data_IF_439627416545
#
_entry.id   IF_439627416545
#
_cell.length_a   1.000
_cell.length_b   1.000
_cell.length_c   1.000
_cell.angle_alpha   90.00
_cell.angle_beta   90.00
_cell.angle_gamma   90.00
#
_symmetry.space_group_name_H-M   'P 1'
#
loop_
_entity.id
_entity.type
_entity.pdbx_description
1 polymer ?
#
# COMPACT_ATOMS: atom_id res chain seq x y z
N UNK A 1 49.87 -36.29 55.09
CA UNK A 1 49.26 -35.98 53.07
C UNK A 1 48.28 -36.31 52.96
N UNK A 2 47.66 -35.56 52.38
CA UNK A 2 47.08 -34.48 51.93
C UNK A 2 46.68 -34.83 50.51
N UNK A 3 45.25 -34.21 50.24
CA UNK A 3 44.91 -33.36 48.77
C UNK A 3 44.59 -34.79 47.86
N UNK A 4 43.56 -34.85 46.88
CA UNK A 4 42.49 -34.07 47.23
C UNK A 4 41.14 -34.54 46.23
N UNK A 5 40.00 -34.14 46.77
CA UNK A 5 39.15 -33.87 45.79
C UNK A 5 39.15 -33.10 44.36
N UNK A 6 38.64 -34.10 43.07
CA UNK A 6 38.29 -34.05 41.90
C UNK A 6 37.04 -33.77 41.38
N UNK A 7 36.65 -32.58 41.36
CA UNK A 7 35.19 -32.06 41.15
C UNK A 7 35.15 -32.48 39.54
N UNK A 8 33.73 -32.76 39.08
CA UNK A 8 33.40 -33.09 37.72
C UNK A 8 33.28 -32.11 37.17
N UNK A 9 33.86 -30.83 36.19
CA UNK A 9 33.78 -30.13 35.14
C UNK A 9 32.61 -29.98 34.36
N UNK A 10 31.50 -29.24 35.08
CA UNK A 10 30.38 -29.41 34.53
C UNK A 10 30.94 -28.35 32.79
N UNK A 11 30.97 -28.61 32.29
CA UNK A 11 31.11 -27.93 30.81
C UNK A 11 29.69 -27.25 30.13
N UNK A 12 29.68 -26.49 30.79
CA UNK A 12 28.39 -25.18 29.99
C UNK A 12 28.81 -24.96 28.71
N UNK A 13 28.13 -26.18 28.18
CA UNK A 13 27.76 -26.20 26.54
C UNK A 13 26.82 -24.42 26.71
N UNK A 14 27.52 -23.34 26.33
CA UNK A 14 27.00 -21.95 25.87
C UNK A 14 26.17 -22.49 24.59
N UNK A 15 25.37 -23.42 23.97
CA UNK A 15 24.03 -23.08 23.23
C UNK A 15 23.91 -22.04 22.64
N UNK A 16 24.65 -21.39 21.74
CA UNK A 16 24.25 -20.14 21.05
C UNK A 16 23.26 -20.62 20.18
N UNK A 17 21.90 -19.89 20.91
CA UNK A 17 20.43 -19.90 20.49
C UNK A 17 21.07 -18.84 19.27
N UNK A 18 21.66 -19.22 17.64
CA UNK A 18 21.23 -18.56 16.54
C UNK A 18 20.07 -18.38 16.70
N UNK A 19 19.48 -17.58 16.50
CA UNK A 19 18.14 -16.42 16.59
C UNK A 19 18.27 -16.41 14.75
N UNK A 20 17.95 -17.25 14.26
CA UNK A 20 17.32 -17.34 12.99
C UNK A 20 16.70 -16.30 12.73
N UNK A 21 17.25 -15.02 12.18
CA UNK A 21 16.79 -13.42 11.34
C UNK A 21 15.40 -14.21 10.80
N UNK A 22 14.22 -14.02 11.36
CA UNK A 22 12.98 -14.13 11.07
C UNK A 22 12.78 -13.06 9.86
N UNK A 23 13.13 -13.85 8.43
CA UNK A 23 12.79 -12.40 7.46
C UNK A 23 11.57 -11.84 7.32
N UNK A 24 11.20 -10.87 7.05
CA UNK A 24 9.96 -10.47 7.28
C UNK A 24 9.28 -10.53 5.93
N UNK A 25 7.73 -10.85 5.89
CA UNK A 25 6.86 -11.20 4.94
C UNK A 25 7.15 -9.87 3.81
N UNK A 26 7.04 -10.12 2.44
CA UNK A 26 6.33 -8.98 1.47
C UNK A 26 5.23 -8.41 1.91
N UNK A 27 5.34 -7.24 1.91
CA UNK A 27 4.02 -6.60 2.33
C UNK A 27 3.38 -6.35 0.49
N UNK A 28 2.30 -6.30 0.39
CA UNK A 28 1.09 -6.36 -1.00
C UNK A 28 -0.02 -4.67 -0.90
N UNK A 29 0.29 -4.30 -1.66
CA UNK A 29 -0.94 -3.04 -1.23
C UNK A 29 -1.65 -3.75 -2.94
N UNK A 30 -2.76 -3.86 -3.06
CA UNK A 30 -3.89 -3.84 -4.46
C UNK A 30 -4.68 -2.53 -4.32
N UNK A 31 -4.59 -1.57 -5.82
CA UNK A 31 -4.61 -0.48 -5.60
C UNK A 31 -5.65 -0.68 -6.99
N UNK A 32 -6.75 -0.55 -6.96
CA UNK A 32 -8.20 -0.63 -8.38
C UNK A 32 -8.78 0.85 -8.74
N UNK A 33 -8.05 0.98 -10.00
CA UNK A 33 -8.57 2.24 -10.05
C UNK A 33 -10.07 2.36 -10.79
N UNK A 34 -10.94 3.08 -10.73
CA UNK A 34 -12.68 3.50 -10.74
C UNK A 34 -11.99 3.91 -11.74
N UNK A 35 -13.24 3.66 -12.94
CA UNK A 35 -13.19 4.43 -14.61
C UNK A 35 -14.06 5.23 -14.22
N UNK A 36 -13.60 6.51 -14.92
CA UNK A 36 -14.54 7.41 -14.86
C UNK A 36 -15.84 8.00 -15.09
N UNK A 37 -15.81 6.74 -16.41
CA UNK A 37 -17.25 7.06 -17.05
C UNK A 37 -18.47 5.65 -16.67
N UNK A 38 -18.23 5.54 -15.46
CA UNK A 38 -18.60 4.44 -14.92
C UNK A 38 -19.89 5.28 -13.91
N UNK A 39 -21.23 4.43 -13.96
CA UNK A 39 -22.44 5.33 -13.33
C UNK A 39 -22.68 4.98 -11.96
N UNK A 40 -22.73 5.86 -10.79
CA UNK A 40 -22.35 6.03 -9.34
C UNK A 40 -22.88 4.27 -8.56
N UNK A 41 -23.84 3.86 -9.46
CA UNK A 41 -24.38 2.80 -9.10
C UNK A 41 -24.09 1.46 -9.04
N UNK A 42 -23.30 1.46 -10.54
CA UNK A 42 -22.32 0.39 -10.65
C UNK A 42 -20.90 0.74 -10.28
N UNK A 43 -19.88 1.63 -9.72
CA UNK A 43 -19.10 1.88 -8.92
C UNK A 43 -19.60 1.77 -7.35
N UNK A 44 -20.85 1.41 -6.75
CA UNK A 44 -20.76 1.09 -5.50
C UNK A 44 -21.15 -0.38 -5.70
N UNK A 45 -21.70 -1.00 -6.34
CA UNK A 45 -21.83 -2.27 -7.10
C UNK A 45 -20.36 -2.84 -7.12
N UNK A 46 -19.21 -2.52 -7.92
CA UNK A 46 -17.96 -2.83 -7.72
C UNK A 46 -17.56 -2.66 -6.31
N UNK A 47 -17.71 -1.67 -5.91
CA UNK A 47 -16.78 -1.75 -3.91
C UNK A 47 -17.42 -2.89 -3.00
N UNK A 48 -18.90 -2.86 -3.06
CA UNK A 48 -19.85 -3.62 -2.80
C UNK A 48 -19.27 -5.35 -2.84
N UNK A 49 -18.85 -5.57 -4.06
CA UNK A 49 -18.87 -6.94 -4.51
C UNK A 49 -17.17 -7.26 -4.17
N UNK A 50 -16.27 -6.08 -4.19
CA UNK A 50 -15.10 -6.53 -3.43
C UNK A 50 -14.59 -6.28 -2.18
N UNK A 51 -15.92 -6.50 -1.19
CA UNK A 51 -15.95 -6.38 -0.01
C UNK A 51 -15.80 -7.75 0.14
N UNK A 52 -16.17 -9.23 -0.51
CA UNK A 52 -16.14 -10.17 0.27
C UNK A 52 -14.45 -11.17 -0.56
N UNK A 53 -13.52 -9.94 -0.74
CA UNK A 53 -12.19 -10.84 -1.33
C UNK A 53 -11.32 -10.59 -0.05
N UNK A 54 -10.67 -11.83 0.04
CA UNK A 54 -9.79 -12.39 1.22
C UNK A 54 -8.96 -11.23 1.17
N UNK A 55 -8.49 -10.53 0.58
CA UNK A 55 -7.39 -9.20 0.85
C UNK A 55 -7.98 -7.87 0.93
N UNK A 56 -7.38 -6.91 1.31
CA UNK A 56 -7.78 -5.33 1.65
C UNK A 56 -7.54 -4.91 0.21
N UNK A 57 -8.38 -3.88 -0.43
CA UNK A 57 -8.53 -3.23 -1.55
C UNK A 57 -8.33 -1.60 -1.19
N UNK A 58 -7.29 -0.95 -1.91
CA UNK A 58 -7.62 0.38 -2.02
C UNK A 58 -8.03 1.10 -3.27
N UNK A 59 -9.07 1.73 -3.13
CA UNK A 59 -9.62 2.34 -4.80
C UNK A 59 -9.06 3.68 -5.33
N UNK A 60 -8.60 3.62 -5.99
CA UNK A 60 -8.14 5.10 -6.43
C UNK A 60 -8.90 5.59 -7.38
N UNK A 61 -9.67 6.43 -7.06
CA UNK A 61 -10.91 7.25 -7.70
C UNK A 61 -11.17 9.00 -7.75
N UNK A 62 -11.40 9.22 -8.71
CA UNK A 62 -11.52 10.71 -9.16
C UNK A 62 -12.61 11.38 -8.01
N UNK A 63 -12.31 12.85 -7.74
CA UNK A 63 -12.70 13.84 -6.69
C UNK A 63 -14.39 13.61 -6.76
N UNK A 64 -14.99 13.76 -8.36
CA UNK A 64 -16.56 13.63 -8.68
C UNK A 64 -17.18 12.23 -8.06
N UNK A 65 -16.73 11.44 -7.75
CA UNK A 65 -17.06 9.70 -7.38
C UNK A 65 -16.46 9.69 -5.84
N UNK A 66 -15.98 10.23 -5.27
CA UNK A 66 -15.14 10.29 -3.92
C UNK A 66 -15.99 10.57 -3.26
N UNK A 67 -17.55 11.36 -3.02
CA UNK A 67 -18.95 10.62 -2.26
C UNK A 67 -19.64 9.69 -2.30
N UNK A 68 -19.18 9.29 -3.48
CA UNK A 68 -20.08 7.77 -3.75
C UNK A 68 -19.61 6.94 -3.16
N UNK A 69 -18.39 6.56 -3.45
CA UNK A 69 -17.40 5.41 -2.88
C UNK A 69 -17.38 5.53 -1.30
N UNK A 70 -17.36 6.74 -0.56
CA UNK A 70 -16.74 6.74 0.92
C UNK A 70 -18.75 6.62 0.82
N UNK A 71 -19.62 6.86 0.63
CA UNK A 71 -20.56 6.13 1.45
C UNK A 71 -20.93 5.05 1.27
N UNK A 72 -20.68 4.02 0.48
CA UNK A 72 -20.33 2.66 0.86
C UNK A 72 -19.08 2.55 1.27
N UNK A 73 -18.51 2.71 1.65
CA UNK A 73 -17.02 2.18 2.46
C UNK A 73 -17.89 2.93 4.29
N UNK A 74 -18.28 3.81 4.12
CA UNK A 74 -18.95 3.90 5.59
C UNK A 74 -20.38 3.18 5.81
N UNK A 75 -20.75 2.34 4.65
CA UNK A 75 -21.82 1.59 5.32
C UNK A 75 -21.26 0.47 5.87
N UNK A 76 -19.66 0.15 6.04
CA UNK A 76 -19.14 -1.03 6.42
C UNK A 76 -18.33 -2.14 5.59
N UNK A 77 -17.60 -1.72 4.59
CA UNK A 77 -17.17 -2.10 3.63
C UNK A 77 -16.21 -2.21 4.31
N UNK A 78 -15.35 -3.33 5.37
CA UNK A 78 -14.32 -3.10 6.53
C UNK A 78 -12.73 -3.06 5.93
N UNK A 79 -12.94 -3.80 4.37
CA UNK A 79 -11.95 -4.47 3.64
C UNK A 79 -11.49 -3.66 2.81
N UNK A 80 -11.98 -2.14 2.69
CA UNK A 80 -12.07 -1.34 1.68
C UNK A 80 -11.03 0.10 1.83
N UNK A 81 -10.13 0.87 1.07
CA UNK A 81 -10.03 1.79 1.76
C UNK A 81 -9.90 2.88 0.43
N UNK A 82 -9.69 4.24 0.47
CA UNK A 82 -9.83 5.13 -0.77
C UNK A 82 -8.27 6.20 -1.20
N UNK A 83 -8.14 6.43 -1.98
CA UNK A 83 -7.12 7.07 -2.36
C UNK A 83 -7.80 8.11 -3.36
N UNK A 84 -7.89 9.62 -3.00
CA UNK A 84 -8.48 10.53 -4.40
C UNK A 84 -7.04 10.66 -5.25
N UNK A 85 -7.67 10.65 -6.09
CA UNK A 85 -6.63 10.68 -7.43
C UNK A 85 -6.72 12.41 -7.51
N UNK A 86 -5.31 12.75 -7.65
CA UNK A 86 -5.83 14.04 -7.77
C UNK A 86 -4.71 14.65 -8.97
N UNK A 87 -5.66 15.15 -10.04
CA UNK A 87 -5.28 15.67 -10.97
C UNK A 87 -3.79 16.14 -10.61
N UNK A 88 -2.80 16.66 -11.85
CA UNK A 88 -1.68 17.54 -12.16
C UNK A 88 -1.79 19.00 -12.48
N UNK A 89 -3.03 19.35 -13.01
CA UNK A 89 -3.36 20.46 -12.92
C UNK A 89 -3.82 21.19 -11.50
N UNK A 90 -4.41 20.05 -10.37
CA UNK A 90 -4.38 20.86 -9.22
C UNK A 90 -3.33 21.13 -8.70
N UNK A 91 -2.46 20.18 -8.68
CA UNK A 91 -0.66 20.45 -8.01
C UNK A 91 -0.28 22.01 -8.66
N UNK A 92 -0.33 22.30 -9.49
CA UNK A 92 -0.01 23.91 -10.11
C UNK A 92 0.35 25.03 -9.48
N UNK A 93 -0.91 24.55 -8.52
CA UNK A 93 -1.28 25.98 -7.46
C UNK A 93 -1.19 25.73 -6.16
N UNK A 94 -0.65 25.99 -4.87
CA UNK A 94 -0.89 25.56 -3.92
C UNK A 94 -2.48 26.01 -3.28
N UNK A 95 -3.27 27.10 -3.43
CA UNK A 95 -4.47 27.47 -3.82
C UNK A 95 -5.42 26.42 -4.20
N UNK A 96 -4.84 25.79 -5.51
CA UNK A 96 -6.29 25.15 -6.17
C UNK A 96 -5.64 23.34 -5.02
N UNK A 97 -4.77 23.02 -5.06
CA UNK A 97 -4.81 21.91 -4.29
C UNK A 97 -5.32 21.86 -3.00
N UNK A 98 -5.01 23.43 -2.05
CA UNK A 98 -5.91 23.00 -1.03
C UNK A 98 -7.30 23.22 -1.13
N UNK A 99 -8.19 23.84 -1.77
CA UNK A 99 -9.27 23.82 -2.49
C UNK A 99 -10.00 22.28 -2.50
N UNK A 100 -8.87 21.44 -3.52
CA UNK A 100 -9.18 20.25 -3.97
C UNK A 100 -9.13 19.12 -2.66
N UNK A 101 -8.14 19.27 -1.65
CA UNK A 101 -8.00 18.76 -0.62
C UNK A 101 -9.34 18.92 0.48
N UNK A 102 -9.48 19.71 0.59
CA UNK A 102 -10.90 20.25 1.47
C UNK A 102 -12.11 19.66 1.07
N UNK A 103 -12.33 19.78 -0.23
CA UNK A 103 -13.93 19.28 -1.25
C UNK A 103 -13.30 17.73 -0.84
N UNK A 104 -12.49 16.80 -0.99
CA UNK A 104 -12.12 15.35 -0.95
C UNK A 104 -12.69 15.12 0.11
N UNK A 105 -11.84 15.67 1.73
CA UNK A 105 -11.99 15.62 2.78
C UNK A 105 -14.17 15.82 3.13
N UNK A 106 -14.31 16.92 2.50
CA UNK A 106 -16.03 17.15 3.17
C UNK A 106 -16.64 15.66 2.37
N UNK A 107 -16.13 15.20 1.31
CA UNK A 107 -16.23 13.69 0.77
C UNK A 107 -16.42 12.66 1.87
N UNK A 108 -15.47 12.51 2.20
CA UNK A 108 -14.63 11.73 2.55
C UNK A 108 -13.58 11.90 4.11
N UNK A 109 -14.24 12.44 5.41
CA UNK A 109 -13.19 12.66 6.29
C UNK A 109 -12.34 12.11 6.67
N UNK A 110 -12.14 10.64 6.82
CA UNK A 110 -11.34 9.55 7.17
C UNK A 110 -10.18 9.11 5.65
N UNK A 111 -10.25 10.44 4.51
CA UNK A 111 -9.58 9.91 3.86
C UNK A 111 -7.68 10.04 4.17
N UNK A 112 -7.03 9.46 3.90
CA UNK A 112 -5.68 9.27 4.73
C UNK A 112 -4.26 8.86 3.36
N UNK A 113 -5.19 8.67 2.07
CA UNK A 113 -4.27 8.70 0.69
C UNK A 113 -4.46 9.35 -0.09
N UNK A 114 -3.85 9.70 -1.12
CA UNK A 114 -3.32 10.42 -2.46
C UNK A 114 -2.97 9.06 -3.40
N UNK A 115 -3.71 9.75 -4.84
CA UNK A 115 -2.45 9.20 -6.12
C UNK A 115 -2.42 10.36 -6.68
N UNK A 116 -1.44 10.35 -7.28
CA UNK A 116 -0.71 11.23 -8.47
C UNK A 116 -0.52 10.62 -9.49
N UNK A 117 -0.87 10.75 -10.70
CA UNK A 117 -0.72 10.32 -12.26
C UNK A 117 -0.11 10.57 -12.57
N UNK A 118 1.35 10.91 -13.92
CA UNK A 118 1.93 11.73 -14.49
C UNK A 118 3.31 12.02 -14.19
N UNK A 119 4.27 12.74 -14.66
CA UNK A 119 5.38 13.31 -14.22
C UNK A 119 4.93 14.57 -13.81
N UNK A 120 4.99 14.46 -12.47
CA UNK A 120 4.62 16.03 -11.67
C UNK A 120 5.66 16.23 -10.79
N UNK A 121 6.75 16.83 -10.86
CA UNK A 121 7.24 17.28 -9.43
C UNK A 121 6.21 18.17 -8.59
N UNK A 122 6.66 17.97 -7.71
CA UNK A 122 5.11 18.05 -6.39
C UNK A 122 6.20 19.19 -5.55
N UNK A 123 5.92 20.37 -5.81
CA UNK A 123 6.44 21.29 -4.95
C UNK A 123 5.54 21.53 -3.69
N UNK A 124 4.39 21.49 -3.40
CA UNK A 124 3.41 21.64 -2.36
C UNK A 124 2.96 20.49 -1.45
N UNK A 125 4.05 19.63 -1.18
CA UNK A 125 3.66 18.59 -0.33
C UNK A 125 2.98 18.57 0.99
N UNK A 126 3.84 19.80 1.94
CA UNK A 126 3.41 19.92 2.84
C UNK A 126 2.06 19.91 3.25
N UNK A 127 1.32 20.56 2.10
CA UNK A 127 -0.31 20.81 2.53
C UNK A 127 -1.13 19.51 2.45
N UNK A 128 -0.56 18.19 1.80
CA UNK A 128 -0.97 17.02 1.91
C UNK A 128 -0.92 16.44 3.14
N UNK A 129 -0.14 16.53 4.00
CA UNK A 129 0.07 16.66 5.55
C UNK A 129 -1.09 16.89 6.22
N UNK A 130 -1.34 18.44 6.13
CA UNK A 130 -2.06 19.47 7.00
C UNK A 130 -3.09 19.08 6.53
N UNK A 131 -3.48 18.68 5.40
CA UNK A 131 -4.73 17.59 4.67
C UNK A 131 -4.89 16.22 5.24
N UNK A 132 -4.44 15.74 6.25
CA UNK A 132 -4.53 14.47 6.64
C UNK A 132 -4.12 13.23 5.49
N UNK A 133 -3.22 13.80 4.42
CA UNK A 133 -2.77 12.68 3.75
C UNK A 133 -1.48 12.64 3.76
N UNK A 134 -1.23 11.32 4.71
CA UNK A 134 0.03 10.49 5.06
C UNK A 134 0.92 9.73 3.92
N UNK A 135 0.51 9.20 3.23
CA UNK A 135 0.91 8.22 1.90
C UNK A 135 0.44 9.24 0.43
N UNK A 136 1.25 8.92 -0.69
CA UNK A 136 0.95 8.69 -2.26
C UNK A 136 1.47 8.08 -3.03
N UNK A 137 0.49 7.69 -3.34
CA UNK A 137 0.83 6.08 -5.04
C UNK A 137 1.29 7.14 -5.90
N UNK A 138 2.43 7.09 -6.72
CA UNK A 138 2.98 7.89 -7.47
C UNK A 138 3.30 7.00 -9.02
N UNK A 139 3.63 7.06 -9.69
CA UNK A 139 3.80 6.11 -11.01
C UNK A 139 5.18 5.99 -11.44
N UNK A 140 6.14 6.70 -10.97
CA UNK A 140 7.73 6.97 -10.76
C UNK A 140 8.21 7.57 -9.26
N UNK A 141 8.83 7.24 -8.88
CA UNK A 141 9.59 8.33 -8.19
C UNK A 141 11.25 9.24 -8.88
N UNK A 142 10.90 10.26 -8.70
CA UNK A 142 11.76 11.22 -9.18
C UNK A 142 13.33 11.05 -8.64
N UNK A 143 14.47 11.38 -9.36
CA UNK A 143 15.79 11.30 -9.16
C UNK A 143 16.34 12.17 -7.89
N UNK A 144 15.05 13.19 -7.86
CA UNK A 144 15.97 14.22 -6.55
C UNK A 144 15.30 14.04 -4.89
N UNK A 145 16.39 13.20 -4.52
CA UNK A 145 16.87 12.80 -3.05
C UNK A 145 17.08 13.85 -2.45
N UNK A 146 16.67 15.25 -2.63
CA UNK A 146 16.93 16.46 -1.79
C UNK A 146 16.30 16.06 -0.20
N UNK A 147 17.36 15.78 0.77
CA UNK A 147 16.24 16.02 2.39
C UNK A 147 15.75 15.19 2.79
N UNK A 148 15.52 13.69 2.22
CA UNK A 148 15.03 12.56 2.78
C UNK A 148 15.63 12.19 4.12
N UNK A 149 14.26 13.03 5.11
CA UNK A 149 14.36 12.65 6.42
C UNK A 149 14.17 11.69 7.49
N UNK A 150 13.73 10.58 6.77
CA UNK A 150 13.77 9.15 7.12
C UNK A 150 14.26 8.42 6.01
N UNK A 151 15.12 7.24 5.83
CA UNK A 151 15.42 6.18 5.38
C UNK A 151 14.10 5.53 5.00
N UNK A 152 14.10 5.29 3.87
CA UNK A 152 12.61 4.38 3.48
C UNK A 152 13.09 2.89 3.93
N UNK A 153 12.63 1.78 4.39
CA UNK A 153 12.58 0.54 4.09
C UNK A 153 13.69 -0.03 3.15
N UNK A 154 14.88 -0.82 3.17
CA UNK A 154 15.76 -1.44 2.16
C UNK A 154 14.93 -1.85 0.87
N UNK A 155 14.98 -1.23 0.16
CA UNK A 155 14.09 -2.62 -1.47
C UNK A 155 12.63 -2.28 -1.50
N UNK A 156 12.08 -0.99 -0.57
CA UNK A 156 10.89 -0.51 -0.87
C UNK A 156 11.07 0.30 -1.91
N UNK A 157 10.46 0.37 -2.82
CA UNK A 157 10.33 1.92 -4.01
C UNK A 157 9.07 3.09 -3.38
N UNK A 158 9.86 3.29 -2.36
CA UNK A 158 9.00 4.53 -1.41
C UNK A 158 9.75 5.50 -1.18
N UNK A 159 9.83 6.46 -0.86
CA UNK A 159 10.23 7.84 0.12
C UNK A 159 9.56 8.27 1.07
N UNK A 160 10.49 8.95 1.79
CA UNK A 160 9.70 10.00 2.54
C UNK A 160 10.09 11.65 2.29
N UNK A 161 9.16 12.09 1.73
CA UNK A 161 9.12 13.71 1.38
C UNK A 161 8.93 14.80 1.42
N UNK A 162 7.90 14.61 2.63
CA UNK A 162 7.79 15.68 4.10
C UNK A 162 7.63 15.10 5.58
N UNK A 163 7.84 15.29 6.37
CA UNK A 163 7.21 14.92 7.70
C UNK A 163 5.63 14.12 8.30
N UNK A 164 5.61 13.34 7.89
CA UNK A 164 4.30 12.56 7.93
C UNK A 164 4.25 12.16 6.85
N UNK A 165 4.86 12.42 5.38
CA UNK A 165 4.19 12.36 4.13
C UNK A 165 5.42 11.09 3.49
N UNK A 166 4.81 9.60 2.75
CA UNK A 166 5.46 8.96 1.88
C UNK A 166 4.88 9.04 0.49
N UNK A 167 5.85 8.89 -0.35
CA UNK A 167 5.41 8.69 -1.35
C UNK A 167 5.95 7.04 -1.97
N UNK A 168 4.77 6.41 -2.33
CA UNK A 168 5.07 4.82 -2.90
C UNK A 168 5.36 4.89 -4.35
N UNK A 169 6.03 4.29 -4.90
CA UNK A 169 5.75 3.95 -6.19
C UNK A 169 4.69 2.90 -6.56
N UNK A 170 4.17 2.66 -7.87
CA UNK A 170 3.11 1.52 -8.01
C UNK A 170 4.31 0.85 -8.76
N UNK A 171 4.48 -0.18 -8.49
CA UNK A 171 5.21 -1.04 -9.37
C UNK A 171 4.68 -1.35 -10.71
N UNK A 172 5.19 -1.34 -11.52
CA UNK A 172 5.20 -1.35 -12.72
C UNK A 172 4.97 -3.21 -13.24
N UNK A 173 4.24 -3.61 -13.75
CA UNK A 173 4.22 -4.99 -14.06
C UNK A 173 5.26 -4.72 -15.33
N UNK A 174 6.55 -5.90 -15.15
CA UNK A 174 7.35 -5.78 -15.88
C UNK A 174 6.74 -7.02 -16.85
N UNK A 175 6.08 -6.04 -17.86
CA UNK A 175 5.81 -7.06 -18.90
C UNK A 175 6.62 -7.32 -20.00
N UNK A 176 7.14 -8.33 -20.50
CA UNK A 176 7.98 -8.37 -21.79
C UNK A 176 6.74 -8.40 -22.72
N UNK A 177 7.21 -8.19 -23.79
CA UNK A 177 6.09 -7.69 -25.12
C UNK A 177 5.00 -8.85 -25.39
N UNK A 178 5.82 -10.09 -25.41
CA UNK A 178 5.68 -11.16 -25.55
C UNK A 178 4.80 -11.50 -24.74
N UNK A 179 4.74 -11.75 -23.24
CA UNK A 179 4.09 -12.31 -22.62
C UNK A 179 2.48 -11.70 -22.77
N UNK A 180 2.02 -10.71 -22.61
CA UNK A 180 1.04 -9.57 -23.03
C UNK A 180 0.22 -10.34 -24.36
N UNK A 181 0.72 -10.84 -25.06
CA UNK A 181 0.16 -11.45 -26.08
C UNK A 181 -0.62 -12.97 -25.98
N UNK A 182 -0.24 -13.89 -24.72
CA UNK A 182 -0.94 -15.04 -24.14
C UNK A 182 -1.87 -14.77 -22.87
N UNK A 183 -1.98 -12.99 -22.47
CA UNK A 183 -3.07 -13.30 -21.27
C UNK A 183 -2.44 -13.47 -20.10
N UNK A 184 -0.96 -13.49 -20.00
CA UNK A 184 -0.26 -13.93 -19.01
C UNK A 184 0.74 -12.91 -18.39
N UNK A 185 0.49 -11.98 -18.17
CA UNK A 185 0.95 -10.85 -17.52
C UNK A 185 1.06 -11.44 -16.34
N UNK A 186 3.09 -11.95 -15.96
CA UNK A 186 3.36 -12.56 -14.88
C UNK A 186 2.78 -12.36 -13.80
N UNK A 187 2.71 -12.70 -12.90
CA UNK A 187 2.31 -11.73 -11.06
C UNK A 187 3.47 -12.20 -10.62
N UNK A 188 3.74 -10.85 -9.95
CA UNK A 188 5.33 -10.55 -8.95
C UNK A 188 5.15 -11.90 -8.19
N UNK A 189 6.85 -12.10 -8.41
CA UNK A 189 7.30 -13.48 -7.20
C UNK A 189 7.39 -12.32 -6.36
N UNK A 190 6.88 -11.94 -4.71
CA UNK A 190 7.05 -10.88 -3.81
C UNK A 190 8.60 -11.83 -3.18
N UNK A 191 9.15 -10.82 -2.69
CA UNK A 191 10.86 -10.98 -2.09
C UNK A 191 10.65 -11.03 -0.69
N UNK A 192 11.10 -11.73 0.35
CA UNK A 192 11.00 -11.55 1.68
C UNK A 192 11.01 -10.14 1.99
N UNK A 193 10.63 -8.94 2.55
CA UNK A 193 10.70 -8.24 3.14
C UNK A 193 10.95 -6.83 1.81
N UNK A 194 10.09 -6.96 0.51
CA UNK A 194 9.73 -6.37 -0.36
C UNK A 194 8.61 -5.91 -0.15
N UNK A 195 8.26 -5.04 -0.64
CA UNK A 195 6.99 -3.91 -1.05
C UNK A 195 6.36 -4.25 -2.60
N UNK A 196 5.28 -5.02 -2.62
CA UNK A 196 4.54 -4.44 -4.15
C UNK A 196 3.67 -3.94 -3.91
N UNK A 197 2.89 -2.89 -4.86
CA UNK A 197 2.25 -2.29 -5.29
C UNK A 197 1.37 -2.70 -5.96
N UNK A 198 0.30 -3.47 -6.69
CA UNK A 198 -0.20 -3.63 -7.78
C UNK A 198 -1.23 -2.37 -8.33
N UNK A 199 -1.30 -2.46 -9.92
CA UNK A 199 -2.74 -1.68 -10.01
C UNK A 199 -3.29 -2.35 -11.19
N UNK A 200 -4.55 -1.90 -10.83
CA UNK A 200 -5.77 -2.92 -11.78
C UNK A 200 -5.49 -1.86 -13.50
N UNK A 201 -4.66 -0.66 -13.13
CA UNK A 201 -5.15 0.58 -14.85
C UNK A 201 -3.91 -0.27 -16.20
N UNK A 202 -4.54 0.52 -17.09
CA UNK A 202 -4.00 0.12 -17.71
C UNK A 202 -4.22 -0.88 -19.30
N UNK A 203 -5.98 -0.91 -19.29
CA UNK A 203 -6.39 -1.97 -20.11
C UNK A 203 -7.87 -1.43 -20.97
N UNK A 204 -8.05 -0.53 -20.36
CA UNK A 204 -9.55 -0.10 -20.63
C UNK A 204 -9.88 1.23 -22.01
N UNK A 205 -9.70 0.95 -23.06
CA UNK A 205 -9.91 1.12 -24.05
C UNK A 205 -11.41 0.27 -24.89
N UNK A 206 -12.63 0.67 -24.55
CA UNK A 206 -14.23 0.37 -24.32
C UNK A 206 -15.25 0.16 -23.48
N UNK A 207 -16.55 -0.30 -23.87
CA UNK A 207 -17.58 -0.41 -23.06
C UNK A 207 -17.55 -1.53 -21.89
N UNK A 208 -16.44 -2.45 -22.19
CA UNK A 208 -16.46 -3.44 -20.60
C UNK A 208 -15.55 -3.43 -19.89
N UNK A 209 -14.99 -2.29 -19.50
CA UNK A 209 -14.15 -1.90 -18.30
C UNK A 209 -14.25 -2.46 -17.12
N UNK A 210 -15.86 -2.32 -16.99
CA UNK A 210 -16.43 -2.68 -15.31
C UNK A 210 -15.97 -4.62 -15.41
N UNK A 211 -16.52 -5.15 -16.14
CA UNK A 211 -16.12 -6.66 -16.18
C UNK A 211 -14.41 -7.18 -16.08
N UNK A 212 -13.53 -6.31 -16.58
CA UNK A 212 -12.29 -6.40 -17.04
C UNK A 212 -11.65 -6.05 -15.54
N UNK A 213 -12.04 -5.32 -14.83
CA UNK A 213 -11.59 -4.61 -13.54
C UNK A 213 -12.04 -5.41 -13.07
N UNK A 214 -12.82 -6.13 -12.10
CA UNK A 214 -13.71 -7.23 -11.58
C UNK A 214 -12.49 -8.72 -11.52
N UNK A 215 -12.51 -9.39 -12.91
CA UNK A 215 -11.86 -10.61 -13.18
C UNK A 215 -10.36 -9.98 -13.07
N UNK A 216 -9.54 -8.53 -13.00
CA UNK A 216 -8.01 -8.18 -12.84
C UNK A 216 -8.05 -8.34 -11.26
N UNK A 217 -8.80 -7.93 -10.54
CA UNK A 217 -9.06 -8.09 -9.31
C UNK A 217 -9.03 -8.86 -8.19
N UNK A 218 -10.05 -9.62 -9.01
CA UNK A 218 -9.72 -11.31 -8.51
C UNK A 218 -8.91 -12.06 -8.54
N UNK A 219 -8.50 -12.16 -9.81
CA UNK A 219 -6.30 -12.43 -9.86
C UNK A 219 -5.60 -12.29 -9.25
N UNK A 220 -5.77 -10.67 -8.58
CA UNK A 220 -4.88 -10.23 -7.78
C UNK A 220 -5.53 -10.28 -6.18
N UNK A 221 -6.06 -10.62 -5.77
CA UNK A 221 -6.69 -11.25 -4.74
C UNK A 221 -6.38 -12.20 -4.09
N UNK A 222 -6.66 -13.09 -5.41
CA UNK A 222 -6.38 -14.83 -5.35
C UNK A 222 -4.70 -14.91 -4.63
N UNK A 223 -4.17 -13.92 -6.18
CA UNK A 223 -2.53 -14.28 -5.73
C UNK A 223 -2.28 -13.58 -4.46
N UNK A 224 -2.32 -13.02 -3.82
CA UNK A 224 -2.31 -12.25 -2.76
C UNK A 224 -2.54 -13.11 -1.61
N UNK A 225 -3.91 -13.29 -1.56
CA UNK A 225 -4.59 -14.70 -0.73
C UNK A 225 -3.79 -15.80 -0.47
N UNK A 226 -3.21 -16.60 -1.71
CA UNK A 226 -2.23 -17.58 -1.57
C UNK A 226 -0.70 -17.22 -1.06
N UNK A 227 -0.65 -16.19 -1.17
CA UNK A 227 0.59 -15.63 -0.60
C UNK A 227 0.73 -15.10 0.82
N UNK A 228 -0.43 -14.73 0.95
CA UNK A 228 -0.53 -14.67 2.61
C UNK A 228 -1.11 -16.02 3.41
N UNK A 229 -1.53 -16.98 2.94
CA UNK A 229 -2.10 -18.12 3.35
C UNK A 229 -0.32 -18.72 3.65
N UNK A 230 0.30 -18.92 2.70
CA UNK A 230 1.83 -19.35 2.75
C UNK A 230 2.85 -18.41 3.55
N UNK A 231 2.72 -17.52 4.53
CA UNK A 231 3.62 -16.94 5.48
C UNK A 231 4.28 -16.09 4.66
N UNK A 232 4.32 -16.12 3.57
CA UNK A 232 5.56 -15.13 2.80
C UNK A 232 4.84 -13.91 2.38
N UNK A 233 4.05 -13.59 2.55
CA UNK A 233 3.42 -12.19 2.31
C UNK A 233 1.83 -11.32 3.68
N UNK A 234 1.78 -10.14 3.65
CA UNK A 234 1.13 -9.75 4.07
C UNK A 234 0.41 -8.36 3.49
N UNK A 235 -0.99 -8.70 3.49
CA UNK A 235 -1.90 -7.67 2.38
C UNK A 235 -2.03 -6.50 3.39
N UNK A 236 -1.87 -5.58 2.95
CA UNK A 236 -2.63 -4.18 3.63
C UNK A 236 -2.77 -2.66 2.89
N UNK A 237 -3.86 -2.24 3.44
CA UNK A 237 -4.11 -0.70 2.52
C UNK A 237 -3.16 0.00 2.34
N UNK A 238 -3.60 0.79 1.44
CA UNK A 238 -2.24 2.25 0.95
C UNK A 238 -2.37 2.95 2.16
N UNK A 239 -3.27 3.23 2.70
CA UNK A 239 -3.83 4.60 3.85
C UNK A 239 -2.86 3.34 5.37
N UNK A 240 -2.81 1.99 5.57
CA UNK A 240 -2.35 1.24 6.18
C UNK A 240 -1.26 1.03 5.95
N UNK A 241 -0.63 0.90 4.93
CA UNK A 241 0.68 0.90 4.13
C UNK A 241 1.47 2.88 4.97
N UNK A 242 0.41 3.23 5.24
CA UNK A 242 1.63 4.93 5.64
C UNK A 242 1.34 5.05 7.25
N UNK A 243 0.23 3.87 7.97
CA UNK A 243 0.45 3.74 9.26
C UNK A 243 1.93 3.09 9.51
N UNK A 244 2.20 1.96 8.85
CA UNK A 244 3.45 0.92 8.94
C UNK A 244 4.55 1.49 8.63
N UNK A 245 5.04 2.49 7.46
CA UNK A 245 5.93 3.51 7.60
C UNK A 245 6.18 4.46 8.58
N UNK A 246 4.75 5.47 9.08
CA UNK A 246 5.00 6.14 10.29
C UNK A 246 5.34 5.50 11.38
N UNK A 247 4.89 3.89 11.97
CA UNK A 247 5.33 3.62 13.05
C UNK A 247 6.97 2.91 12.97
N UNK A 248 7.51 2.99 12.22
CA UNK A 248 9.28 2.19 11.81
C UNK A 248 9.77 1.58 11.56
N UNK A 249 8.79 0.70 10.99
CA UNK A 249 9.22 -0.86 10.42
C UNK A 249 9.69 -2.48 12.05
N UNK A 250 9.01 -1.38 13.32
CA UNK A 250 8.23 -2.34 14.50
C UNK A 250 6.99 -2.82 13.82
N UNK A 251 6.71 -4.28 13.43
CA UNK A 251 5.79 -4.99 12.65
C UNK A 251 4.60 -4.58 14.17
N UNK A 252 3.57 -5.19 14.09
CA UNK A 252 2.37 -5.36 15.48
C UNK A 252 3.32 -6.93 15.89
N UNK A 253 4.25 -5.94 16.93
CA UNK A 253 4.57 -7.47 17.85
C UNK A 253 3.24 -7.92 18.90
N UNK A 254 3.23 -9.00 18.31
CA UNK A 254 2.37 -9.72 18.94
C UNK A 254 3.04 -9.60 20.53
N UNK A 255 2.53 -9.63 21.84
CA UNK A 255 3.39 -9.67 22.56
C UNK A 255 3.64 -8.58 23.36
N UNK A 256 3.10 -7.40 23.71
CA UNK A 256 3.63 -6.23 24.13
C UNK A 256 3.62 -6.71 25.79
N UNK A 257 4.25 -7.17 26.17
CA UNK A 257 5.57 -7.49 27.39
C UNK A 257 5.53 -6.26 27.96
N UNK A 258 4.68 -5.19 28.08
CA UNK A 258 4.35 -3.84 29.29
C UNK A 258 3.17 -3.91 29.99
N UNK A 259 2.69 -5.28 30.28
CA UNK A 259 1.51 -5.72 31.00
C UNK A 259 2.13 -6.61 31.99
N UNK A 260 2.89 -5.79 33.47
CA UNK A 260 2.84 -6.55 34.39
C UNK A 260 3.51 -5.60 35.02
N UNK A 261 2.50 -4.83 35.96
CA UNK A 261 2.81 -3.78 36.93
C UNK A 261 1.68 -4.62 38.01
#
# INVERSE_FOLDING_TARGET
MSRGAGEPGLGCNLGGYQMARSVPPATIVICATLPQQLRAERCADLVRGAAGLPVPVTWVTAIDRLADVGAEILRGVETADVAVQVPVAECASRQRLRQFLVRARQALPSLAAAALRGPAAFEHRALLVGEGIGVVLVDALDEQSLGLRRPAPRGWPCRNTAWGLWEVEAGQPRTSAWTNWLGLCGLPRPRAGSLHVVRTDGAMVGNNGAGFLTSRLERWAAWAEKRCRRGGAVATTLSGLGNTLASGGRGPLAGSVLRAA
#
